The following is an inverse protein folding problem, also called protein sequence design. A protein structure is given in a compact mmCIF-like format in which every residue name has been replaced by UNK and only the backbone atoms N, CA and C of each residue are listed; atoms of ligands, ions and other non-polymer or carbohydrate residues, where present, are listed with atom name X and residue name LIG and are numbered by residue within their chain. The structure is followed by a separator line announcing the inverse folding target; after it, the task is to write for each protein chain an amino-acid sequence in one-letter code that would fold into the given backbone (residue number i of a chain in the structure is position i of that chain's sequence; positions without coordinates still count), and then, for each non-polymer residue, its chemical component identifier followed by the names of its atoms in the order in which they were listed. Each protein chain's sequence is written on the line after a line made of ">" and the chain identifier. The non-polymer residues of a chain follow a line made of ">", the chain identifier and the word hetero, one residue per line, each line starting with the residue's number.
data_IF_610858646996
#
_entry.id   IF_610858646996
#
_cell.length_a   1.000
_cell.length_b   1.000
_cell.length_c   1.000
_cell.angle_alpha   90.00
_cell.angle_beta   90.00
_cell.angle_gamma   90.00
#
_symmetry.space_group_name_H-M   'P 1'
#
loop_
_entity.id
_entity.type
_entity.pdbx_description
1 polymer ?
#
# COMPACT_ATOMS: atom_id res chain seq x y z
N UNK A 1 -32.96 -3.11 -2.57
CA UNK A 1 -32.31 -4.71 -2.22
C UNK A 1 -30.96 -4.27 -1.60
N UNK A 2 -30.45 -3.28 -1.72
CA UNK A 2 -28.96 -3.26 -1.24
C UNK A 2 -29.20 -3.15 0.48
N UNK A 3 -30.05 -2.00 0.76
CA UNK A 3 -30.20 -1.33 2.15
C UNK A 3 -30.42 -2.85 2.91
N UNK A 4 -31.66 -3.88 2.35
CA UNK A 4 -31.38 -5.06 3.33
C UNK A 4 -30.31 -6.86 3.32
N UNK A 5 -29.64 -6.42 2.39
CA UNK A 5 -27.84 -6.88 2.55
C UNK A 5 -27.46 -6.05 3.92
N UNK A 6 -27.18 -4.57 3.92
CA UNK A 6 -26.31 -4.20 4.93
C UNK A 6 -27.28 -4.34 6.12
N UNK A 7 -28.63 -4.38 6.12
CA UNK A 7 -29.61 -4.51 7.58
C UNK A 7 -28.96 -6.16 7.78
N UNK A 8 -29.12 -7.05 7.00
CA UNK A 8 -28.47 -8.63 7.42
C UNK A 8 -27.12 -8.58 7.71
N UNK A 9 -26.55 -8.30 7.27
CA UNK A 9 -24.60 -8.13 7.49
C UNK A 9 -24.92 -7.42 9.05
N UNK A 10 -25.27 -6.15 9.19
CA UNK A 10 -25.43 -5.72 10.78
C UNK A 10 -26.07 -6.94 12.02
N UNK A 11 -26.97 -7.38 11.00
CA UNK A 11 -27.70 -8.22 12.33
C UNK A 11 -26.90 -9.83 12.75
N UNK A 12 -26.28 -10.05 11.62
CA UNK A 12 -25.29 -11.39 11.59
C UNK A 12 -24.59 -10.98 11.53
N UNK A 13 -23.20 -10.12 11.78
CA UNK A 13 -21.99 -9.86 11.94
C UNK A 13 -21.05 -11.03 12.45
N UNK A 14 -21.99 -11.80 12.99
CA UNK A 14 -20.90 -12.98 13.89
C UNK A 14 -20.92 -14.12 13.17
N UNK A 15 -21.70 -14.38 11.73
CA UNK A 15 -22.02 -15.49 11.02
C UNK A 15 -21.16 -15.12 9.74
N UNK A 16 -19.86 -15.52 9.54
CA UNK A 16 -18.88 -15.90 8.97
C UNK A 16 -19.39 -16.09 7.33
N UNK A 17 -19.97 -17.23 7.07
CA UNK A 17 -20.71 -17.53 5.81
C UNK A 17 -22.23 -16.63 5.31
N UNK A 18 -22.50 -16.06 5.95
CA UNK A 18 -23.99 -14.56 5.68
C UNK A 18 -22.75 -13.23 5.29
N UNK A 19 -21.66 -13.41 6.13
CA UNK A 19 -21.13 -11.92 5.85
C UNK A 19 -20.08 -11.95 4.73
N UNK A 20 -19.11 -13.06 4.66
CA UNK A 20 -18.52 -13.62 3.17
C UNK A 20 -19.13 -13.32 2.01
N UNK A 21 -20.83 -13.78 1.80
CA UNK A 21 -21.64 -13.63 1.24
C UNK A 21 -22.06 -12.09 0.96
N UNK A 22 -22.67 -11.78 2.02
CA UNK A 22 -22.79 -9.84 2.46
C UNK A 22 -21.67 -9.24 1.52
N UNK A 23 -20.44 -9.33 1.86
CA UNK A 23 -19.41 -8.93 1.44
C UNK A 23 -19.30 -8.61 -0.21
N UNK A 24 -19.16 -9.66 -0.66
CA UNK A 24 -18.98 -10.36 -2.34
C UNK A 24 -20.29 -9.19 -2.68
N UNK A 25 -21.76 -9.03 -2.01
CA UNK A 25 -23.20 -8.62 -2.59
C UNK A 25 -22.67 -6.95 -2.51
N UNK A 26 -22.32 -6.34 -1.23
CA UNK A 26 -21.45 -5.16 -1.41
C UNK A 26 -20.66 -4.47 -2.59
N UNK A 27 -19.48 -5.48 -2.37
CA UNK A 27 -18.56 -4.84 -3.52
C UNK A 27 -19.25 -5.45 -5.25
N UNK A 28 -20.08 -5.95 -4.96
CA UNK A 28 -20.73 -6.19 -6.90
C UNK A 28 -21.74 -4.86 -7.32
N UNK A 29 -22.23 -4.51 -5.90
CA UNK A 29 -23.52 -3.05 -6.08
C UNK A 29 -22.51 -1.89 -5.82
N UNK A 30 -21.07 -1.73 -5.25
CA UNK A 30 -20.51 -0.78 -5.65
C UNK A 30 -19.24 -1.14 -6.47
N UNK A 31 -19.14 -1.46 -7.11
CA UNK A 31 -17.87 -1.75 -8.45
C UNK A 31 -18.23 -0.37 -9.44
N UNK A 32 -17.13 0.37 -10.36
CA UNK A 32 -17.49 1.38 -11.48
C UNK A 32 -18.41 2.04 -10.69
N UNK A 33 -19.29 2.78 -11.66
CA UNK A 33 -20.12 3.35 -12.12
C UNK A 33 -21.45 3.37 -11.11
N UNK A 34 -21.50 2.14 -10.75
CA UNK A 34 -22.55 1.69 -9.62
C UNK A 34 -22.69 2.55 -8.25
N UNK A 35 -21.23 3.02 -7.89
CA UNK A 35 -21.05 3.33 -6.58
C UNK A 35 -21.59 4.59 -6.62
N UNK A 36 -21.07 5.62 -8.05
CA UNK A 36 -21.52 7.30 -8.39
C UNK A 36 -22.85 7.31 -8.17
N UNK A 37 -23.86 5.97 -8.34
CA UNK A 37 -25.29 6.86 -8.70
C UNK A 37 -25.92 6.02 -7.23
N UNK A 38 -24.98 5.58 -6.21
CA UNK A 38 -25.25 5.04 -4.79
C UNK A 38 -25.74 6.39 -4.03
N UNK A 39 -26.97 6.61 -3.24
CA UNK A 39 -27.13 7.68 -2.16
C UNK A 39 -26.12 7.57 -1.02
N UNK A 40 -25.39 8.70 -1.21
CA UNK A 40 -24.45 9.06 0.25
C UNK A 40 -24.85 8.08 1.60
N UNK A 41 -25.64 7.60 2.25
CA UNK A 41 -26.04 7.53 3.41
C UNK A 41 -26.10 5.54 3.15
N UNK A 42 -26.17 5.11 1.79
CA UNK A 42 -25.83 4.20 1.68
C UNK A 42 -24.45 3.31 1.37
N UNK A 43 -23.90 4.46 0.69
CA UNK A 43 -22.33 4.40 0.61
C UNK A 43 -21.85 4.47 1.58
N UNK A 44 -22.35 5.58 3.02
CA UNK A 44 -21.50 5.29 4.39
C UNK A 44 -21.99 4.06 4.75
N UNK A 45 -23.08 3.73 4.87
CA UNK A 45 -23.13 2.17 5.72
C UNK A 45 -22.53 1.04 4.94
N UNK A 46 -22.13 1.28 3.59
CA UNK A 46 -21.58 -0.10 3.03
C UNK A 46 -20.17 -0.05 3.46
N UNK A 47 -19.71 1.17 3.16
CA UNK A 47 -17.95 1.34 3.60
C UNK A 47 -18.21 0.72 5.28
N UNK A 48 -18.96 1.66 5.89
CA UNK A 48 -18.52 1.14 7.78
C UNK A 48 -19.01 -0.36 7.77
N UNK A 49 -20.22 -1.20 7.12
CA UNK A 49 -20.20 -2.29 7.14
C UNK A 49 -19.20 -3.24 7.20
N UNK A 50 -17.94 -2.54 6.07
CA UNK A 50 -16.88 -3.27 5.03
C UNK A 50 -15.97 -3.54 6.37
N UNK A 51 -15.31 -2.13 6.63
CA UNK A 51 -14.87 -1.98 7.56
C UNK A 51 -14.71 -2.63 9.16
N UNK A 52 -16.16 -3.19 9.62
CA UNK A 52 -16.60 -3.72 10.58
C UNK A 52 -16.34 -5.43 10.23
N UNK A 53 -16.25 -5.93 8.58
CA UNK A 53 -16.11 -7.25 8.93
C UNK A 53 -14.70 -7.41 8.98
N UNK A 54 -14.23 -6.44 8.56
CA UNK A 54 -12.66 -6.73 8.61
C UNK A 54 -12.10 -6.65 9.78
N UNK A 55 -12.34 -5.80 10.32
CA UNK A 55 -12.01 -5.90 12.03
C UNK A 55 -12.31 -7.25 12.86
N UNK A 56 -13.48 -7.32 12.24
CA UNK A 56 -14.48 -9.08 13.36
C UNK A 56 -13.84 -10.19 12.50
N UNK A 57 -13.69 -10.33 11.37
CA UNK A 57 -13.03 -11.41 10.18
C UNK A 57 -11.91 -11.77 9.68
N UNK A 58 -11.03 -11.12 10.43
CA UNK A 58 -9.60 -11.02 10.00
C UNK A 58 -8.64 -12.37 9.73
N UNK A 59 -9.82 -13.32 10.12
CA UNK A 59 -9.20 -14.85 9.66
C UNK A 59 -9.56 -15.48 8.42
N UNK A 60 -10.48 -14.93 7.48
CA UNK A 60 -11.01 -14.90 6.45
C UNK A 60 -10.86 -14.52 5.35
N UNK A 61 -9.92 -15.20 4.58
CA UNK A 61 -8.97 -14.15 3.49
C UNK A 61 -9.87 -13.92 2.37
N UNK A 62 -10.89 -14.64 1.34
CA UNK A 62 -11.74 -14.42 0.84
C UNK A 62 -12.57 -13.36 1.00
N UNK A 63 -13.18 -13.01 2.59
CA UNK A 63 -13.78 -11.86 3.17
C UNK A 63 -13.05 -10.66 2.83
N UNK A 64 -12.23 -10.87 3.42
CA UNK A 64 -10.95 -9.57 3.10
C UNK A 64 -10.64 -9.06 1.69
N UNK A 65 -10.23 -9.78 0.56
CA UNK A 65 -10.06 -9.72 -0.51
C UNK A 65 -11.35 -9.10 -1.43
N UNK A 66 -12.87 -9.95 -0.77
CA UNK A 66 -14.18 -8.92 -1.31
C UNK A 66 -14.10 -7.53 -0.49
N UNK A 67 -13.40 -6.99 0.73
CA UNK A 67 -13.53 -5.83 1.42
C UNK A 67 -12.94 -5.15 0.53
N UNK A 68 -11.38 -5.34 0.67
CA UNK A 68 -10.47 -4.59 -0.27
C UNK A 68 -10.79 -4.12 -1.84
N UNK A 69 -11.74 -5.37 -2.38
CA UNK A 69 -12.15 -5.05 -3.72
C UNK A 69 -13.22 -3.41 -3.64
N UNK A 70 -13.80 -3.51 -2.66
CA UNK A 70 -14.75 -2.66 -1.99
C UNK A 70 -13.90 -0.85 -2.12
N UNK A 71 -13.05 -1.42 -0.78
CA UNK A 71 -12.62 -0.42 -0.41
C UNK A 71 -11.28 0.10 -2.10
N UNK A 72 -10.85 -0.67 -2.62
CA UNK A 72 -10.12 -0.18 -3.82
C UNK A 72 -10.90 1.36 -4.83
N UNK A 73 -11.93 1.35 -4.49
CA UNK A 73 -12.66 2.09 -5.25
C UNK A 73 -12.38 3.80 -4.93
N UNK A 74 -11.51 4.51 -5.96
CA UNK A 74 -11.70 5.47 -5.59
C UNK A 74 -12.57 6.21 -5.75
N UNK A 75 -13.54 5.97 -6.44
CA UNK A 75 -15.09 6.65 -6.36
C UNK A 75 -15.79 6.18 -4.94
N UNK A 76 -15.36 5.30 -4.14
CA UNK A 76 -16.03 4.84 -3.05
C UNK A 76 -14.90 5.47 -1.68
N UNK A 77 -13.75 5.79 -1.73
CA UNK A 77 -12.98 5.83 -0.95
C UNK A 77 -13.18 7.93 -0.72
N UNK A 78 -13.34 8.77 -2.07
CA UNK A 78 -13.67 9.52 -1.90
C UNK A 78 -14.87 10.67 -1.25
N UNK A 79 -15.88 9.80 -1.76
CA UNK A 79 -17.24 9.89 -1.22
C UNK A 79 -17.99 9.30 0.07
N UNK A 80 -17.00 8.35 0.25
CA UNK A 80 -18.05 7.83 1.69
C UNK A 80 -17.47 8.98 2.72
N UNK A 81 -18.24 8.83 3.86
CA UNK A 81 -17.78 9.66 4.82
C UNK A 81 -17.35 8.53 6.34
N UNK A 82 -16.19 8.34 6.66
CA UNK A 82 -15.45 6.88 7.09
C UNK A 82 -13.84 7.76 8.01
N UNK A 83 -13.64 7.03 8.69
CA UNK A 83 -12.30 7.05 9.03
C UNK A 83 -11.18 6.44 8.58
N UNK A 84 -10.41 7.58 7.73
CA UNK A 84 -9.39 6.78 7.07
C UNK A 84 -8.11 6.56 8.01
N UNK A 85 -8.16 6.66 9.01
CA UNK A 85 -7.06 6.27 10.15
C UNK A 85 -7.84 4.71 10.66
N UNK A 86 -8.81 4.57 10.99
CA UNK A 86 -9.20 3.28 11.26
C UNK A 86 -9.46 1.90 10.19
N UNK A 87 -9.55 3.09 8.78
CA UNK A 87 -9.10 2.33 7.36
C UNK A 87 -7.72 1.32 7.50
N UNK A 88 -6.89 2.54 7.14
CA UNK A 88 -5.73 2.19 7.30
C UNK A 88 -4.93 1.10 8.25
N UNK A 89 -5.19 1.07 9.39
CA UNK A 89 -5.12 0.35 10.84
C UNK A 89 -5.23 -1.22 10.28
N UNK A 90 -6.72 -1.24 9.52
CA UNK A 90 -7.46 -2.44 9.19
C UNK A 90 -6.72 -3.16 7.83
N UNK A 91 -6.14 -2.14 7.13
CA UNK A 91 -5.83 -2.51 5.99
C UNK A 91 -3.70 -3.19 5.73
N UNK A 92 -3.57 -2.25 7.33
CA UNK A 92 -2.05 -2.49 7.50
C UNK A 92 -2.21 -3.85 8.55
N UNK A 93 -2.94 -4.50 9.29
CA UNK A 93 -3.45 -5.14 10.09
C UNK A 93 -3.46 -6.51 9.14
N UNK A 94 -4.40 -6.32 7.77
CA UNK A 94 -4.31 -7.54 6.64
C UNK A 94 -3.17 -8.07 6.69
N UNK A 95 -2.65 -7.10 5.89
CA UNK A 95 -1.04 -6.61 4.82
C UNK A 95 -0.16 -7.05 5.74
N UNK A 96 0.06 -7.55 7.01
CA UNK A 96 1.23 -7.57 7.90
C UNK A 96 0.82 -9.24 8.18
N UNK A 97 -0.43 -9.70 8.41
CA UNK A 97 -1.02 -10.88 8.69
C UNK A 97 -0.86 -11.99 7.54
N UNK A 98 -1.21 -11.09 5.72
CA UNK A 98 -1.15 -12.35 4.98
C UNK A 98 0.05 -11.70 3.75
N UNK A 99 0.48 -13.01 3.47
CA UNK A 99 1.31 -12.94 2.42
C UNK A 99 0.42 -13.38 0.96
N UNK A 100 -0.51 -12.59 0.42
CA UNK A 100 -1.10 -12.96 -0.98
C UNK A 100 -1.02 -11.76 -1.81
N UNK A 101 -0.32 -12.00 -2.68
CA UNK A 101 0.05 -10.69 -4.01
C UNK A 101 -1.97 -9.86 -4.11
N UNK A 102 -2.54 -10.46 -4.17
CA UNK A 102 -4.04 -9.98 -4.36
C UNK A 102 -3.95 -8.75 -3.24
N UNK A 103 -3.82 -9.32 -1.94
CA UNK A 103 -3.63 -8.26 -0.67
C UNK A 103 -3.19 -7.17 -0.48
N UNK A 104 -1.71 -7.94 -1.04
CA UNK A 104 -0.51 -6.67 -1.20
C UNK A 104 -0.98 -5.86 -2.29
N UNK A 105 -1.88 -6.03 -3.58
CA UNK A 105 -1.78 -4.74 -4.70
C UNK A 105 -2.49 -3.87 -4.14
N UNK A 106 -4.02 -4.43 -3.70
CA UNK A 106 -5.08 -3.75 -2.87
C UNK A 106 -4.64 -2.66 -1.59
N UNK A 107 -4.28 -3.56 -0.80
CA UNK A 107 -3.64 -2.59 0.58
C UNK A 107 -2.99 -1.62 -0.03
N UNK A 108 -1.90 -2.03 -0.81
CA UNK A 108 -0.56 -0.58 -0.77
C UNK A 108 -1.69 0.61 -1.79
N UNK A 109 -2.61 0.21 -2.11
CA UNK A 109 -3.40 1.03 -3.09
C UNK A 109 -4.68 1.66 -1.97
N UNK A 110 -5.46 1.31 -1.75
CA UNK A 110 -5.76 1.93 -0.45
C UNK A 110 -4.59 2.54 0.29
N UNK A 111 -3.53 2.70 1.06
CA UNK A 111 -3.27 3.12 1.76
C UNK A 111 -2.37 4.37 1.04
N UNK A 112 -2.21 4.14 0.01
CA UNK A 112 -1.52 5.35 -1.19
C UNK A 112 -2.51 6.33 -0.72
N UNK A 113 -3.66 5.78 -1.48
CA UNK A 113 -4.61 7.22 -1.34
C UNK A 113 -5.15 7.91 -0.09
N UNK A 114 -5.47 7.06 1.24
CA UNK A 114 -6.07 7.07 2.29
C UNK A 114 -4.98 8.22 3.33
N UNK A 115 -3.57 7.10 2.71
CA UNK A 115 -2.40 8.04 3.91
C UNK A 115 -1.91 9.94 3.93
N UNK A 116 -2.69 10.26 2.71
CA UNK A 116 -2.67 11.38 2.33
C UNK A 116 -3.99 12.54 2.77
N UNK A 117 -4.97 11.50 3.52
CA UNK A 117 -6.36 12.36 3.89
C UNK A 117 -6.19 12.25 5.53
N UNK A 118 -4.85 11.38 6.24
CA UNK A 118 -5.30 11.07 7.29
C UNK A 118 -4.34 12.54 7.87
N UNK A 119 -5.09 12.94 8.88
CA UNK A 119 -3.99 14.20 9.98
C UNK A 119 -2.73 13.80 10.15
N UNK A 120 -1.75 15.00 10.52
CA UNK A 120 -0.84 14.49 11.03
C UNK A 120 -0.86 14.04 12.71
N UNK A 121 -1.65 13.90 13.25
CA UNK A 121 -1.91 13.66 14.50
C UNK A 121 -2.25 12.08 14.58
N UNK A 122 -3.10 11.69 13.60
CA UNK A 122 -3.54 10.27 13.51
C UNK A 122 -2.67 9.42 12.18
N UNK A 123 -1.55 10.24 11.80
CA UNK A 123 -0.31 9.87 11.24
C UNK A 123 0.44 9.38 11.90
N UNK A 124 0.75 10.03 13.25
CA UNK A 124 1.71 9.47 14.33
C UNK A 124 1.11 8.38 15.20
N UNK A 125 0.01 8.32 15.34
CA UNK A 125 -0.46 7.27 15.79
C UNK A 125 -0.16 5.76 14.99
N UNK A 126 -0.44 6.38 13.90
CA UNK A 126 -0.55 5.33 12.33
C UNK A 126 0.98 4.23 12.47
N UNK A 127 2.00 5.41 12.30
CA UNK A 127 3.66 4.90 12.31
C UNK A 127 4.18 4.66 13.69
N UNK A 128 3.69 5.25 14.25
CA UNK A 128 3.83 4.20 16.24
C UNK A 128 4.24 2.76 15.27
N UNK A 129 3.17 1.78 14.80
CA UNK A 129 3.30 0.65 14.99
C UNK A 129 4.39 0.22 13.32
N UNK A 130 5.88 0.85 14.00
CA UNK A 130 7.12 0.06 13.12
C UNK A 130 7.31 -1.25 12.21
N UNK A 131 6.01 -2.21 12.25
CA UNK A 131 5.88 -2.96 11.52
C UNK A 131 5.41 -2.61 10.39
N UNK A 132 4.41 -1.89 10.04
CA UNK A 132 3.95 -1.20 9.25
C UNK A 132 5.03 -0.58 8.19
N UNK A 133 5.92 -0.20 8.72
CA UNK A 133 7.08 0.47 7.77
C UNK A 133 7.81 -0.57 7.32
N UNK A 134 8.15 -1.82 8.33
CA UNK A 134 8.80 -2.93 7.94
C UNK A 134 8.21 -3.42 6.79
N UNK A 135 6.75 -3.92 6.67
CA UNK A 135 5.71 -4.24 5.63
C UNK A 135 6.10 -3.69 4.44
N UNK A 136 5.94 -2.20 4.08
CA UNK A 136 6.03 -1.43 2.98
C UNK A 136 7.55 -1.88 2.67
N UNK A 137 8.40 -1.82 3.42
CA UNK A 137 10.13 -1.72 3.06
C UNK A 137 10.64 -3.24 2.36
N UNK A 138 9.36 -4.55 2.89
CA UNK A 138 9.49 -5.47 2.46
C UNK A 138 9.01 -5.73 0.93
N UNK A 139 7.91 -4.79 0.39
CA UNK A 139 7.24 -4.69 -0.43
C UNK A 139 8.06 -3.98 -1.86
N UNK A 140 9.34 -3.16 -1.26
CA UNK A 140 9.92 -2.28 -2.29
C UNK A 140 10.90 -3.36 -2.19
N UNK A 141 11.68 -4.46 -1.22
CA UNK A 141 12.91 -5.18 -1.35
C UNK A 141 12.83 -6.52 -2.20
N UNK A 142 11.23 -6.78 -2.30
CA UNK A 142 10.83 -8.01 -3.05
C UNK A 142 10.51 -7.52 -4.55
N UNK A 143 10.32 -6.37 -5.04
CA UNK A 143 10.65 -6.01 -6.28
C UNK A 143 11.81 -4.86 -6.77
N UNK A 144 12.73 -4.72 -6.38
CA UNK A 144 13.95 -4.14 -6.47
C UNK A 144 14.83 -4.50 -6.08
N UNK A 145 14.94 -5.94 -5.35
CA UNK A 145 16.51 -6.50 -4.96
C UNK A 145 16.23 -8.07 -5.13
N UNK A 146 17.20 -8.70 -5.16
CA UNK A 146 18.03 -9.89 -5.66
C UNK A 146 18.14 -10.48 -4.03
N UNK A 147 17.94 -11.44 -3.81
CA UNK A 147 18.54 -12.15 -2.41
C UNK A 147 20.03 -11.91 -2.21
N UNK A 148 20.94 -12.06 -3.01
CA UNK A 148 22.57 -11.27 -2.70
C UNK A 148 22.36 -9.96 -2.22
N UNK A 149 21.55 -8.96 -2.67
CA UNK A 149 21.26 -7.49 -2.14
C UNK A 149 20.96 -8.12 -0.50
N UNK A 150 20.14 -8.15 -0.68
CA UNK A 150 19.14 -8.82 0.58
C UNK A 150 20.35 -8.86 1.54
N UNK A 151 21.22 -10.28 1.63
CA UNK A 151 22.41 -10.89 2.17
C UNK A 151 23.13 -9.41 2.51
N UNK A 152 23.77 -8.97 1.49
CA UNK A 152 24.80 -8.04 1.69
C UNK A 152 23.96 -6.69 2.92
N UNK A 153 22.83 -6.20 2.68
CA UNK A 153 21.94 -5.54 3.75
C UNK A 153 21.99 -5.69 5.05
N UNK A 154 21.86 -7.33 5.13
CA UNK A 154 22.09 -7.98 6.30
C UNK A 154 23.35 -8.53 7.05
N UNK A 155 24.28 -8.40 6.09
CA UNK A 155 25.38 -8.27 6.96
C UNK A 155 26.03 -6.89 7.19
N UNK A 156 25.47 -5.75 6.73
CA UNK A 156 26.03 -4.48 7.69
C UNK A 156 25.74 -4.37 9.30
N UNK A 157 26.88 -4.20 10.43
CA UNK A 157 26.76 -4.03 11.26
C UNK A 157 25.49 -3.29 12.01
N UNK A 158 24.12 -3.26 12.01
CA UNK A 158 23.13 -2.58 12.28
C UNK A 158 22.42 -3.43 13.14
N UNK A 159 22.93 -4.63 13.94
CA UNK A 159 22.47 -5.35 14.82
C UNK A 159 21.22 -5.95 14.26
N UNK A 160 19.62 -5.48 15.20
CA UNK A 160 18.28 -6.62 14.45
C UNK A 160 17.90 -5.82 13.65
N UNK A 161 17.95 -4.79 13.30
CA UNK A 161 17.34 -3.48 12.63
C UNK A 161 16.84 -4.10 11.64
N UNK A 162 17.30 -4.88 10.46
CA UNK A 162 17.02 -5.51 9.43
C UNK A 162 16.81 -6.80 9.09
N UNK A 163 16.19 -7.48 10.42
CA UNK A 163 16.45 -8.49 10.37
C UNK A 163 14.73 -9.12 10.13
N UNK A 164 14.25 -8.07 9.66
CA UNK A 164 12.63 -8.23 9.24
C UNK A 164 12.94 -8.64 7.79
N UNK A 165 13.99 -8.61 6.89
CA UNK A 165 14.14 -8.56 5.96
C UNK A 165 14.71 -10.38 5.08
N UNK A 166 14.75 -10.89 6.16
CA UNK A 166 15.45 -12.54 6.23
C UNK A 166 14.59 -12.93 6.17
N UNK A 167 13.08 -13.10 5.83
CA UNK A 167 11.73 -13.60 5.12
C UNK A 167 11.38 -13.45 3.86
N UNK A 168 11.51 -12.26 3.43
CA UNK A 168 11.25 -11.73 1.99
C UNK A 168 11.61 -12.67 0.97
N UNK A 169 11.03 -12.55 0.06
CA UNK A 169 10.96 -13.18 -1.30
C UNK A 169 11.35 -12.43 -2.50
N UNK A 170 12.72 -12.25 -2.25
CA UNK A 170 13.14 -11.87 -3.33
C UNK A 170 13.52 -13.22 -4.42
N UNK A 171 13.59 -12.25 -5.60
CA UNK A 171 14.29 -12.87 -7.01
C UNK A 171 15.49 -13.46 -6.30
N UNK A 172 16.14 -14.36 -7.57
CA UNK A 172 18.01 -14.51 -7.42
C UNK A 172 18.35 -14.26 -8.56
N UNK A 173 17.52 -14.12 -9.75
CA UNK A 173 18.03 -13.07 -11.31
C UNK A 173 17.22 -12.34 -11.35
N UNK A 174 17.28 -11.26 -12.21
CA UNK A 174 16.75 -10.78 -13.32
C UNK A 174 16.50 -8.85 -12.93
N UNK A 175 15.97 -8.11 -13.84
CA UNK A 175 16.07 -6.91 -13.46
C UNK A 175 14.44 -6.24 -12.88
N UNK A 176 15.08 -5.51 -11.35
CA UNK A 176 13.98 -4.85 -11.17
C UNK A 176 12.73 -4.88 -11.52
N UNK A 177 11.60 -4.82 -10.86
CA UNK A 177 10.21 -4.87 -11.12
C UNK A 177 9.43 -3.84 -11.08
N UNK A 178 9.68 -2.75 -11.85
CA UNK A 178 8.59 -1.87 -11.18
C UNK A 178 7.29 -1.65 -12.05
N UNK A 179 6.53 -2.40 -10.87
CA UNK A 179 4.80 -2.24 -11.60
C UNK A 179 4.10 -1.35 -10.47
N UNK A 180 2.55 -1.19 -11.06
CA UNK A 180 1.48 -0.28 -9.75
C UNK A 180 1.82 -0.26 -8.39
N UNK A 181 1.96 -1.83 -8.50
CA UNK A 181 1.99 -2.47 -6.75
C UNK A 181 3.66 -1.63 -5.87
N UNK A 182 4.95 -1.32 -6.60
CA UNK A 182 5.75 -0.87 -6.62
C UNK A 182 5.35 0.83 -6.34
N UNK A 183 4.59 0.78 -7.37
CA UNK A 183 4.65 2.86 -7.49
C UNK A 183 3.04 3.20 -6.23
N UNK A 184 2.40 2.31 -5.89
CA UNK A 184 2.11 2.70 -4.96
C UNK A 184 2.19 2.12 -3.45
N UNK A 185 3.36 1.33 -3.45
CA UNK A 185 4.26 1.39 -2.27
C UNK A 185 4.65 2.80 -1.64
N UNK A 186 5.56 2.80 -3.00
CA UNK A 186 6.03 4.04 -2.66
C UNK A 186 5.73 5.39 -2.28
N UNK A 187 4.59 5.45 -3.03
CA UNK A 187 3.60 6.64 -2.91
C UNK A 187 2.72 6.63 -1.23
N UNK A 188 2.73 5.45 -0.79
CA UNK A 188 2.37 4.84 0.69
C UNK A 188 3.62 5.51 1.66
N UNK A 189 4.32 5.02 1.05
CA UNK A 189 5.67 5.82 2.03
C UNK A 189 5.54 6.88 2.01
N UNK A 190 5.60 7.40 1.14
CA UNK A 190 5.72 9.13 1.04
C UNK A 190 4.89 9.76 1.50
N UNK A 191 3.41 9.31 1.54
CA UNK A 191 2.48 10.04 2.05
C UNK A 191 2.14 10.11 3.93
N UNK A 192 3.12 8.56 4.31
CA UNK A 192 3.11 8.38 5.49
C UNK A 192 4.33 8.98 6.33
N UNK A 193 5.39 9.68 5.73
CA UNK A 193 6.78 10.64 6.31
C UNK A 193 6.40 11.48 5.85
N UNK A 194 5.53 11.96 4.91
CA UNK A 194 5.43 13.41 4.27
C UNK A 194 5.20 14.29 5.30
N UNK A 195 5.43 15.05 6.35
CA UNK A 195 5.36 16.50 6.83
C UNK A 195 4.76 15.36 8.75
N UNK A 196 5.41 14.46 8.83
CA UNK A 196 5.17 13.54 9.66
C UNK A 196 6.57 13.23 10.45
N UNK A 197 7.30 14.05 11.37
CA UNK A 197 8.92 13.85 11.91
C UNK A 197 8.88 12.29 12.77
N UNK A 198 7.74 12.02 13.42
CA UNK A 198 7.95 10.93 13.82
C UNK A 198 7.53 9.47 12.96
N UNK A 199 7.00 9.94 11.64
CA UNK A 199 6.81 8.40 11.00
C UNK A 199 8.39 8.37 10.01
N UNK A 200 8.88 9.50 9.97
CA UNK A 200 10.37 9.65 9.39
C UNK A 200 11.64 9.30 10.07
N UNK A 201 11.16 9.82 11.50
CA UNK A 201 11.99 8.62 12.44
C UNK A 201 11.85 7.15 12.71
N UNK A 202 10.58 6.67 12.53
CA UNK A 202 10.33 5.23 12.44
C UNK A 202 11.12 4.81 11.23
N UNK A 203 10.72 5.29 10.24
CA UNK A 203 11.57 4.74 8.89
C UNK A 203 12.74 4.71 8.88
N UNK A 204 14.02 5.90 9.91
CA UNK A 204 15.15 5.76 9.81
C UNK A 204 15.57 4.18 10.65
N UNK A 205 14.81 4.25 11.90
CA UNK A 205 14.99 3.43 12.90
C UNK A 205 14.73 1.76 12.03
N UNK A 206 13.86 1.49 11.61
CA UNK A 206 14.06 0.44 10.86
C UNK A 206 14.55 0.16 9.37
N UNK A 207 15.90 0.62 9.38
CA UNK A 207 16.37 0.98 8.48
C UNK A 207 16.36 1.14 6.51
N UNK A 208 14.99 1.75 6.85
CA UNK A 208 14.25 2.18 5.48
C UNK A 208 15.46 3.03 4.67
N UNK A 209 16.38 3.82 4.88
CA UNK A 209 17.56 4.77 4.27
C UNK A 209 18.41 3.95 3.90
N UNK A 210 18.69 2.65 4.34
CA UNK A 210 19.79 1.75 3.91
C UNK A 210 19.22 0.75 2.27
N UNK A 211 17.86 0.44 3.22
CA UNK A 211 17.51 -0.13 1.87
C UNK A 211 17.31 0.55 0.94
N UNK A 212 16.72 2.32 0.91
CA UNK A 212 16.44 2.92 -0.23
C UNK A 212 17.74 3.39 -0.85
N UNK A 213 19.00 3.68 -0.30
CA UNK A 213 20.14 3.32 -0.69
C UNK A 213 20.78 1.93 -1.86
N UNK A 214 20.24 1.15 -1.43
CA UNK A 214 20.79 -0.25 -1.69
C UNK A 214 19.89 -0.28 -3.32
N UNK A 215 18.86 -0.14 -3.25
CA UNK A 215 17.96 -0.04 -4.56
C UNK A 215 18.12 1.16 -5.30
N UNK A 216 18.41 2.34 -5.45
CA UNK A 216 18.91 2.99 -5.70
C UNK A 216 20.24 2.95 -6.64
N UNK A 217 21.09 2.62 -5.79
CA UNK A 217 22.46 1.88 -6.27
C UNK A 217 22.24 0.83 -7.37
N UNK A 218 20.98 -0.77 -7.25
CA UNK A 218 20.96 -1.18 -8.22
C UNK A 218 19.93 -0.76 -9.30
N UNK A 219 19.23 0.17 -9.11
CA UNK A 219 18.86 1.16 -9.92
C UNK A 219 19.56 1.60 -11.46
N UNK A 220 20.79 2.71 -10.67
CA UNK A 220 21.39 3.30 -11.63
C UNK A 220 22.74 1.95 -11.90
N UNK A 221 23.18 0.54 -11.61
CA UNK A 221 23.74 0.30 -12.37
C UNK A 221 22.48 -0.56 -13.62
N UNK A 222 21.57 -0.80 -13.42
CA UNK A 222 20.84 -1.31 -14.74
C UNK A 222 20.68 -0.22 -15.41
N UNK A 223 20.43 0.73 -15.47
CA UNK A 223 20.54 2.01 -16.12
C UNK A 223 21.98 2.06 -16.99
N UNK A 224 23.22 1.85 -16.21
CA UNK A 224 24.39 2.21 -16.64
C UNK A 224 24.76 0.97 -17.75
N UNK A 225 24.37 -0.37 -16.89
CA UNK A 225 24.49 -1.85 -18.48
C UNK A 225 23.57 -1.84 -19.27
N UNK A 226 22.63 -0.94 -19.17
CA UNK A 226 21.72 -0.88 -20.63
C UNK A 226 22.60 0.14 -21.59
N UNK A 227 23.52 0.82 -20.85
CA UNK A 227 24.00 1.90 -21.53
C UNK A 227 25.47 1.36 -22.08
N UNK A 228 25.26 0.68 -23.37
CA UNK A 228 26.39 0.32 -24.41
C UNK A 228 26.51 0.20 -25.44
N UNK A 229 27.48 0.79 -26.62
CA UNK A 229 27.62 1.77 -27.08
C UNK A 229 27.43 2.33 -28.29
N UNK A 230 26.15 2.64 -28.38
CA UNK A 230 25.74 3.05 -30.12
C UNK A 230 25.08 4.72 -29.85
N UNK A 231 25.11 4.98 -28.64
CA UNK A 231 24.16 5.75 -28.47
C UNK A 231 24.79 7.71 -27.82
N UNK A 232 26.11 8.06 -28.87
CA UNK A 232 25.70 9.07 -28.98
C UNK A 232 24.84 10.09 -28.88
N UNK A 233 24.48 10.85 -27.77
CA UNK A 233 24.03 11.74 -27.89
C UNK A 233 24.37 12.78 -26.96
N UNK A 234 24.87 13.95 -27.08
CA UNK A 234 25.08 15.33 -26.48
C UNK A 234 25.46 15.06 -25.43
N UNK A 235 26.91 14.77 -24.80
CA UNK A 235 27.01 16.07 -23.77
C UNK A 235 27.09 17.90 -24.83
N UNK A 236 26.18 18.70 -23.89
CA UNK A 236 25.88 20.15 -24.10
C UNK A 236 25.44 20.21 -22.88
N UNK A 237 26.31 21.65 -22.33
CA UNK A 237 26.53 21.43 -20.94
C UNK A 237 24.94 22.68 -20.34
N UNK A 238 25.30 23.19 -19.12
CA UNK A 238 24.13 23.25 -18.40
C UNK A 238 23.26 24.46 -18.53
N UNK A 239 22.09 24.68 -19.19
CA UNK A 239 20.77 24.95 -18.61
C UNK A 239 19.43 24.69 -18.71
N UNK A 240 18.67 24.93 -17.41
CA UNK A 240 17.51 24.81 -17.18
C UNK A 240 16.46 23.68 -17.71
N UNK A 241 16.71 23.00 -17.64
CA UNK A 241 15.23 21.76 -17.71
C UNK A 241 14.30 22.24 -16.43
N UNK A 242 13.56 22.71 -16.50
CA UNK A 242 12.42 22.67 -15.63
C UNK A 242 11.67 21.51 -14.90
N UNK A 243 11.82 21.39 -13.93
CA UNK A 243 11.28 20.41 -13.02
C UNK A 243 9.97 20.37 -13.27
N UNK A 244 9.88 18.90 -13.66
CA UNK A 244 8.42 18.80 -14.06
C UNK A 244 7.17 19.20 -12.49
N UNK A 245 6.04 20.09 -12.73
CA UNK A 245 4.71 20.37 -11.78
C UNK A 245 4.63 18.86 -11.90
N UNK A 246 4.55 18.70 -9.92
CA UNK A 246 3.89 17.79 -9.08
C UNK A 246 2.66 17.45 -9.95
N UNK A 247 2.02 17.82 -10.65
CA UNK A 247 0.39 17.32 -10.80
C UNK A 247 0.95 16.42 -12.05
N UNK A 248 1.81 15.47 -12.74
CA UNK A 248 2.02 15.15 -13.59
C UNK A 248 2.47 13.65 -12.68
N UNK A 249 2.05 13.10 -11.52
CA UNK A 249 2.47 11.79 -10.47
C UNK A 249 0.74 11.42 -10.37
N UNK A 250 -0.16 11.88 -10.46
CA UNK A 250 -1.11 11.43 -10.25
C UNK A 250 -2.68 10.95 -11.23
N UNK A 251 -2.16 10.94 -12.33
CA UNK A 251 -3.17 10.13 -13.24
C UNK A 251 -2.65 8.94 -13.96
N UNK A 252 -2.60 7.80 -13.66
CA UNK A 252 -3.20 6.84 -14.57
C UNK A 252 -2.69 5.14 -14.11
#
# INVERSE_FOLDING_TARGET
>A
MFQAVLRVMRLHMNHSDMILAGTAVVYNLTRGEQSAQLPLDLLNRAVNITLTAIEQHQKLLQLLKNCFLTLCSDTVLHRAQFSCKRCCELVFQSLIKYDDVHMKRMGVAIISILAAEVPTSDLRDLSSDRRRLERLLIYVVEKCLLASDVQELLALPLGQTLQYLQMTRCQTEGPPVYDTTLRFTLSALWNLTDECPDACQGFVEVGGLYVYAKVLKVGFSFVTASEHPSIRYCRQSPLAVPLPSLNSIFFL
#
